data_IF_425908670503
#
_entry.id   IF_425908670503
#
_cell.length_a   1.000
_cell.length_b   1.000
_cell.length_c   1.000
_cell.angle_alpha   90.00
_cell.angle_beta   90.00
_cell.angle_gamma   90.00
#
_symmetry.space_group_name_H-M   'P 1'
#
loop_
_entity.id
_entity.type
_entity.pdbx_description
1 polymer ?
#
# COMPACT_ATOMS: atom_id res chain seq x y z
N UNK A 1 -4.43 -29.66 11.43
CA UNK A 1 -5.38 -28.34 11.66
C UNK A 1 -5.34 -28.36 13.25
N UNK A 2 -4.62 -27.44 13.63
CA UNK A 2 -4.47 -26.92 15.37
C UNK A 2 -5.41 -26.98 15.91
N UNK A 3 -5.50 -28.07 16.88
CA UNK A 3 -6.11 -28.01 17.91
C UNK A 3 -7.13 -26.69 18.26
N UNK A 4 -8.65 -27.07 18.26
CA UNK A 4 -9.61 -25.89 18.64
C UNK A 4 -9.70 -24.88 17.27
N UNK A 5 -9.61 -25.57 15.76
CA UNK A 5 -9.80 -24.70 15.02
C UNK A 5 -10.94 -25.51 14.02
N UNK A 6 -12.50 -25.34 13.67
CA UNK A 6 -13.35 -25.99 13.29
C UNK A 6 -13.71 -25.30 11.72
N UNK A 7 -13.48 -23.76 12.11
CA UNK A 7 -13.74 -23.02 10.78
C UNK A 7 -12.84 -21.96 10.56
N UNK A 8 -11.76 -21.49 9.65
CA UNK A 8 -10.80 -20.88 9.32
C UNK A 8 -11.90 -19.88 9.00
N UNK A 9 -12.89 -19.45 8.31
CA UNK A 9 -13.58 -18.24 7.52
C UNK A 9 -14.51 -18.27 9.03
N UNK A 10 -14.59 -16.85 9.67
CA UNK A 10 -15.02 -16.38 10.42
C UNK A 10 -16.15 -15.09 10.86
N UNK A 11 -15.55 -14.46 9.54
CA UNK A 11 -16.39 -12.85 9.25
C UNK A 11 -16.49 -13.02 7.92
N UNK A 12 -17.40 -11.79 7.62
CA UNK A 12 -17.97 -11.36 6.29
C UNK A 12 -16.56 -10.72 5.56
N UNK A 13 -16.55 -10.65 4.32
CA UNK A 13 -15.27 -9.99 3.89
C UNK A 13 -15.89 -8.49 3.12
N UNK A 14 -17.42 -8.66 3.53
CA UNK A 14 -18.27 -7.36 3.08
C UNK A 14 -18.62 -6.21 4.39
N UNK A 15 -18.24 -6.72 5.91
CA UNK A 15 -18.39 -6.21 6.63
C UNK A 15 -17.25 -5.93 7.68
N UNK A 16 -17.41 -5.31 8.89
CA UNK A 16 -16.33 -5.10 9.65
C UNK A 16 -16.43 -6.41 10.73
N UNK A 17 -15.01 -6.75 10.35
CA UNK A 17 -14.77 -8.67 11.17
C UNK A 17 -15.39 -8.34 13.03
N UNK A 18 -15.72 -9.00 13.16
CA UNK A 18 -16.68 -9.04 14.47
C UNK A 18 -15.97 -10.16 15.50
N UNK A 19 -15.20 -10.82 15.11
CA UNK A 19 -14.37 -12.08 15.59
C UNK A 19 -13.14 -12.73 15.31
N UNK A 20 -12.42 -13.00 15.49
CA UNK A 20 -10.90 -13.37 15.85
C UNK A 20 -10.54 -14.95 16.36
N UNK A 21 -9.53 -15.17 15.76
CA UNK A 21 -8.58 -16.79 16.61
C UNK A 21 -7.82 -16.02 17.39
N UNK A 22 -7.70 -15.91 18.61
CA UNK A 22 -6.84 -15.54 19.89
C UNK A 22 -6.06 -17.15 20.16
N UNK A 23 -5.44 -16.94 20.12
CA UNK A 23 -4.04 -18.09 20.90
C UNK A 23 -3.59 -17.77 22.17
N UNK A 24 -4.86 -18.88 22.94
CA UNK A 24 -4.44 -18.99 24.25
C UNK A 24 -3.64 -20.09 25.15
N UNK A 25 -2.36 -19.22 25.36
CA UNK A 25 -1.04 -19.66 25.79
C UNK A 25 -1.00 -20.21 27.43
N UNK A 26 -2.20 -20.66 28.18
CA UNK A 26 -2.50 -21.36 28.57
C UNK A 26 -2.79 -22.60 28.63
N UNK A 27 -4.04 -22.58 27.13
CA UNK A 27 -4.58 -23.99 27.03
C UNK A 27 -3.86 -24.55 25.83
N UNK A 28 -2.91 -24.06 25.43
CA UNK A 28 -2.03 -24.15 23.90
C UNK A 28 -3.00 -24.23 22.76
N UNK A 29 -4.15 -23.92 22.81
CA UNK A 29 -5.68 -23.70 21.85
C UNK A 29 -5.68 -22.46 20.96
N UNK A 30 -6.52 -22.34 19.98
CA UNK A 30 -7.01 -21.34 19.54
C UNK A 30 -8.84 -21.12 19.95
N UNK A 31 -8.64 -19.79 20.71
CA UNK A 31 -9.77 -19.81 20.80
C UNK A 31 -10.75 -18.79 20.11
N UNK A 32 -12.03 -18.79 20.12
CA UNK A 32 -12.74 -17.79 19.37
C UNK A 32 -12.99 -16.13 20.05
N UNK A 33 -12.32 -15.17 19.88
CA UNK A 33 -12.54 -13.83 20.59
C UNK A 33 -13.81 -13.28 19.84
N UNK A 34 -14.42 -12.46 20.59
CA UNK A 34 -15.04 -11.25 20.13
C UNK A 34 -14.42 -10.35 19.67
N UNK A 35 -14.99 -9.19 18.85
CA UNK A 35 -13.73 -8.27 18.20
C UNK A 35 -13.58 -8.13 17.03
N UNK A 36 -12.58 -7.14 16.06
CA UNK A 36 -11.74 -6.91 15.19
C UNK A 36 -10.25 -7.30 16.11
N UNK A 37 -9.86 -7.66 15.05
CA UNK A 37 -8.41 -8.16 15.90
C UNK A 37 -7.25 -7.08 15.49
N UNK A 38 -7.13 -6.04 17.20
CA UNK A 38 -6.14 -4.81 17.00
C UNK A 38 -5.43 -5.32 15.55
N UNK A 39 -4.72 -3.94 15.02
CA UNK A 39 -4.05 -3.65 13.33
C UNK A 39 -2.32 -4.31 14.19
N UNK A 40 -1.12 -4.60 13.67
CA UNK A 40 -0.43 -5.17 14.23
C UNK A 40 0.46 -6.53 13.08
N UNK A 41 1.26 -6.76 13.75
CA UNK A 41 2.34 -7.53 13.17
C UNK A 41 3.23 -8.42 14.56
N UNK A 42 3.53 -9.47 14.05
CA UNK A 42 4.16 -10.43 14.92
C UNK A 42 5.81 -11.16 14.69
N UNK A 43 6.34 -10.67 15.39
CA UNK A 43 7.97 -10.99 15.31
C UNK A 43 8.25 -12.08 16.14
N UNK A 44 9.49 -12.77 15.78
CA UNK A 44 9.82 -14.06 16.03
C UNK A 44 10.29 -13.45 17.55
N UNK A 45 10.35 -14.66 18.46
CA UNK A 45 10.52 -14.45 19.78
C UNK A 45 11.63 -14.35 20.05
N UNK A 46 12.57 -13.89 20.58
CA UNK A 46 14.08 -13.98 20.59
C UNK A 46 14.71 -15.10 21.49
N UNK A 47 13.48 -15.94 22.45
CA UNK A 47 14.04 -17.35 23.26
C UNK A 47 14.02 -18.16 22.20
N UNK A 48 15.02 -18.74 21.91
CA UNK A 48 15.60 -19.71 21.50
C UNK A 48 15.27 -21.04 22.12
N UNK A 49 13.92 -21.39 22.35
CA UNK A 49 13.44 -22.99 22.82
C UNK A 49 12.07 -23.10 23.08
N UNK A 50 11.15 -22.93 22.28
CA UNK A 50 9.78 -23.32 22.18
C UNK A 50 9.63 -24.24 20.45
N UNK A 51 9.11 -25.65 20.70
CA UNK A 51 8.91 -26.23 19.70
C UNK A 51 7.24 -25.81 18.28
N UNK A 52 6.89 -24.25 19.36
CA UNK A 52 5.51 -23.65 18.98
C UNK A 52 5.85 -22.41 18.91
N UNK A 53 6.78 -21.69 18.94
CA UNK A 53 7.19 -20.13 19.20
C UNK A 53 6.12 -19.77 17.81
N UNK A 54 4.84 -18.96 18.56
CA UNK A 54 4.13 -18.20 17.38
C UNK A 54 4.41 -16.57 17.59
N UNK A 55 5.34 -16.10 17.87
CA UNK A 55 6.32 -14.92 18.11
C UNK A 55 5.21 -13.75 19.15
N UNK A 56 5.71 -12.78 18.76
CA UNK A 56 5.21 -11.61 19.72
C UNK A 56 4.07 -10.80 18.92
N UNK A 57 3.29 -10.14 19.42
CA UNK A 57 2.23 -9.37 18.51
C UNK A 57 2.28 -7.79 18.83
N UNK A 58 3.13 -7.38 18.39
CA UNK A 58 3.54 -5.86 18.28
C UNK A 58 2.34 -4.78 17.30
N UNK A 59 1.66 -4.08 18.13
CA UNK A 59 0.56 -3.47 17.41
C UNK A 59 1.06 -2.05 16.70
N UNK A 60 -0.10 -1.73 15.68
CA UNK A 60 0.27 -0.79 15.33
C UNK A 60 -0.53 0.39 15.98
N UNK A 61 -0.33 1.23 16.86
CA UNK A 61 -1.07 1.95 17.51
C UNK A 61 -1.78 3.27 16.57
N UNK A 62 -0.65 3.51 15.70
CA UNK A 62 -1.41 4.44 14.88
C UNK A 62 -2.66 4.07 14.14
N UNK A 63 -2.25 3.20 13.82
CA UNK A 63 -3.78 1.91 12.96
C UNK A 63 -4.75 2.56 13.72
N UNK A 64 -4.94 1.83 15.09
CA UNK A 64 -5.82 1.69 15.51
C UNK A 64 -6.59 2.30 15.78
N UNK A 65 -5.72 3.93 16.28
CA UNK A 65 -6.11 5.34 16.72
C UNK A 65 -7.01 5.83 15.58
N UNK A 66 -6.07 5.84 13.98
CA UNK A 66 -7.35 6.26 13.24
C UNK A 66 -8.93 5.32 12.62
N UNK A 67 -8.49 3.83 12.84
CA UNK A 67 -9.76 3.17 12.75
C UNK A 67 -10.92 3.83 13.31
N UNK A 68 -10.77 4.28 14.41
CA UNK A 68 -11.84 4.38 15.46
C UNK A 68 -12.28 5.76 15.18
N UNK A 69 -11.27 6.69 15.11
CA UNK A 69 -11.83 7.84 13.84
C UNK A 69 -12.16 7.97 12.65
N UNK A 70 -11.91 7.06 11.87
CA UNK A 70 -12.54 6.54 10.62
C UNK A 70 -14.17 6.01 10.76
N UNK A 71 -14.16 5.41 11.72
CA UNK A 71 -15.41 4.74 11.93
C UNK A 71 -16.32 5.97 12.67
N UNK A 72 -16.22 6.37 13.54
CA UNK A 72 -17.03 7.42 13.83
C UNK A 72 -17.00 8.93 12.90
N UNK A 73 -16.13 9.07 12.35
CA UNK A 73 -16.63 10.07 11.05
C UNK A 73 -17.61 9.34 10.14
N UNK A 74 -17.62 8.43 9.48
CA UNK A 74 -18.00 7.43 8.95
C UNK A 74 -19.97 7.05 9.63
N UNK A 75 -19.84 7.26 10.47
CA UNK A 75 -21.05 7.07 11.63
C UNK A 75 -21.59 8.34 11.80
N UNK A 76 -20.97 9.23 11.46
CA UNK A 76 -21.21 10.98 11.60
C UNK A 76 -21.85 11.32 10.22
N UNK A 77 -21.60 10.61 9.18
CA UNK A 77 -22.35 11.19 7.91
C UNK A 77 -21.42 11.45 6.66
N UNK A 78 -19.56 11.33 7.12
CA UNK A 78 -19.02 11.94 6.25
C UNK A 78 -18.49 13.12 6.48
N UNK A 79 -18.53 13.61 7.55
CA UNK A 79 -18.57 15.18 7.70
C UNK A 79 -17.27 15.99 7.41
N UNK A 80 -17.16 16.95 5.97
CA UNK A 80 -16.27 17.93 5.89
C UNK A 80 -15.67 17.57 4.46
N UNK A 81 -16.47 16.38 3.79
CA UNK A 81 -15.78 15.99 2.45
C UNK A 81 -16.62 17.01 1.32
N UNK A 82 -16.15 16.83 0.26
CA UNK A 82 -16.86 17.25 -0.83
C UNK A 82 -17.97 16.86 -1.61
N UNK A 83 -18.49 17.28 -2.27
CA UNK A 83 -20.20 17.06 -2.86
C UNK A 83 -19.48 16.18 -4.06
N UNK A 84 -17.87 15.84 -4.72
CA UNK A 84 -17.82 14.71 -5.43
C UNK A 84 -17.76 13.60 -4.29
N UNK A 85 -16.82 13.95 -3.39
CA UNK A 85 -16.49 12.27 -2.48
C UNK A 85 -17.64 12.20 -1.66
N UNK A 86 -18.79 12.98 -1.67
CA UNK A 86 -19.93 12.36 -1.14
C UNK A 86 -20.88 11.44 -1.84
N UNK A 87 -20.96 12.13 -3.39
CA UNK A 87 -21.45 11.50 -4.58
C UNK A 87 -20.45 10.08 -4.31
N UNK A 88 -19.47 9.77 -4.15
CA UNK A 88 -18.28 8.61 -4.75
C UNK A 88 -18.95 7.40 -3.64
N UNK A 89 -18.87 8.30 -2.28
CA UNK A 89 -18.78 7.49 -1.14
C UNK A 89 -20.27 6.95 -0.81
N UNK A 90 -21.51 7.37 -1.60
CA UNK A 90 -22.58 6.76 -1.78
C UNK A 90 -22.43 5.81 -2.78
N UNK A 91 -22.00 6.29 -3.71
CA UNK A 91 -22.02 5.31 -4.80
C UNK A 91 -21.34 3.38 -4.84
N UNK A 92 -19.82 3.82 -3.55
CA UNK A 92 -19.52 2.94 -3.43
C UNK A 92 -19.83 2.34 -2.05
N UNK A 93 -21.12 2.65 -1.38
CA UNK A 93 -21.87 2.41 -0.88
C UNK A 93 -23.36 1.56 -0.67
N UNK A 94 -23.77 1.89 -1.81
CA UNK A 94 -25.04 1.14 -2.53
C UNK A 94 -25.09 -0.27 -3.06
N UNK A 95 -25.27 -0.86 -1.98
CA UNK A 95 -25.45 -2.31 -2.09
C UNK A 95 -26.63 -2.97 -2.82
N UNK A 96 -27.50 -2.24 -3.49
CA UNK A 96 -28.40 -2.14 -4.18
C UNK A 96 -27.92 -2.11 -5.82
N UNK A 97 -27.23 -1.13 -5.82
CA UNK A 97 -27.30 -0.59 -7.46
C UNK A 97 -25.91 -1.18 -7.80
N UNK A 98 -25.06 -2.41 -7.18
CA UNK A 98 -23.97 -2.60 -7.40
C UNK A 98 -23.82 -4.12 -7.48
N UNK A 99 -23.31 -4.60 -8.69
CA UNK A 99 -23.30 -6.15 -9.35
C UNK A 99 -22.35 -7.03 -7.79
N UNK A 100 -21.49 -6.10 -8.29
CA UNK A 100 -20.24 -6.05 -7.51
C UNK A 100 -19.69 -5.51 -5.98
N UNK A 101 -20.48 -5.71 -4.84
CA UNK A 101 -19.57 -5.10 -3.90
C UNK A 101 -18.32 -5.31 -3.62
N UNK A 102 -18.32 -3.76 -3.00
CA UNK A 102 -16.60 -3.64 -2.60
C UNK A 102 -16.66 -4.23 -1.51
N UNK A 103 -15.18 -5.20 -0.74
CA UNK A 103 -15.27 -5.21 0.28
C UNK A 103 -14.76 -4.44 1.40
N UNK A 104 -14.79 -5.05 2.58
CA UNK A 104 -14.78 -3.77 3.86
C UNK A 104 -13.52 -3.41 3.88
N UNK A 105 -12.14 -3.82 3.54
CA UNK A 105 -11.19 -3.72 3.36
C UNK A 105 -10.96 -2.73 2.69
N UNK A 106 -11.44 -2.60 1.26
CA UNK A 106 -11.34 -2.01 0.41
C UNK A 106 -12.07 -0.32 0.37
N UNK A 107 -13.08 -0.64 1.23
CA UNK A 107 -13.53 0.76 1.63
C UNK A 107 -13.13 1.04 2.26
N UNK A 108 -12.74 0.63 3.71
CA UNK A 108 -11.88 1.15 5.11
C UNK A 108 -10.67 2.00 4.95
N UNK A 109 -10.30 1.72 3.52
CA UNK A 109 -8.67 1.77 2.70
C UNK A 109 -8.66 2.90 2.62
N UNK A 110 -9.87 2.96 1.69
CA UNK A 110 -9.72 4.36 0.98
C UNK A 110 -10.73 5.55 1.82
N UNK A 111 -11.27 5.12 2.48
CA UNK A 111 -12.02 6.02 2.92
C UNK A 111 -10.74 6.78 4.17
N UNK A 112 -10.22 5.71 4.76
CA UNK A 112 -9.09 6.36 5.67
C UNK A 112 -8.67 7.75 4.97
N UNK A 113 -7.94 6.95 3.67
CA UNK A 113 -7.23 8.04 2.87
C UNK A 113 -8.31 9.82 2.68
N UNK A 114 -9.44 8.79 2.26
CA UNK A 114 -9.90 10.85 2.16
C UNK A 114 -10.32 11.29 3.75
N UNK A 115 -10.65 10.65 4.21
CA UNK A 115 -10.54 11.02 5.96
C UNK A 115 -9.20 11.64 6.50
N UNK A 116 -8.15 11.27 6.03
CA UNK A 116 -6.76 12.24 6.10
C UNK A 116 -6.66 13.42 5.44
N UNK A 117 -6.70 13.65 4.28
CA UNK A 117 -6.94 14.92 2.90
C UNK A 117 -8.26 15.31 3.93
N UNK A 118 -9.94 15.24 3.81
CA UNK A 118 -11.30 16.35 3.28
C UNK A 118 -11.62 16.21 4.70
N UNK A 119 -11.50 15.02 6.09
CA UNK A 119 -11.70 15.56 7.41
C UNK A 119 -11.64 16.84 7.93
N UNK A 120 -12.41 17.33 9.47
CA UNK A 120 -11.63 18.87 9.52
C UNK A 120 -10.47 18.90 10.00
N UNK A 121 -9.51 20.08 10.79
CA UNK A 121 -8.60 19.22 11.52
C UNK A 121 -8.53 19.39 12.92
N UNK A 122 -9.72 19.32 13.32
CA UNK A 122 -9.97 19.04 14.22
C UNK A 122 -10.26 17.44 14.56
N UNK A 123 -11.21 16.64 13.93
CA UNK A 123 -11.13 15.18 14.04
C UNK A 123 -9.56 14.80 13.75
N UNK A 124 -8.56 15.34 13.23
CA UNK A 124 -7.51 14.89 13.04
C UNK A 124 -6.12 15.11 14.13
N UNK A 125 -6.65 15.75 15.39
CA UNK A 125 -5.82 16.00 16.15
C UNK A 125 -5.20 14.78 17.27
N UNK A 126 -4.08 14.77 17.12
CA UNK A 126 -3.25 13.76 17.72
C UNK A 126 -3.13 12.27 17.05
N UNK A 127 -3.28 12.77 15.65
CA UNK A 127 -2.72 12.06 14.56
C UNK A 127 -1.46 12.23 13.84
N UNK A 128 -0.30 11.98 14.29
CA UNK A 128 0.82 12.23 13.80
C UNK A 128 1.45 11.15 12.72
N UNK A 129 1.81 11.82 11.66
CA UNK A 129 2.14 10.33 10.66
C UNK A 129 3.60 10.79 10.30
N UNK A 130 4.18 10.01 10.95
CA UNK A 130 6.10 10.05 10.70
C UNK A 130 6.44 10.39 9.22
N UNK A 131 7.46 11.08 9.22
CA UNK A 131 7.82 10.89 7.44
C UNK A 131 8.96 9.79 7.25
N UNK A 132 8.99 9.33 6.03
CA UNK A 132 10.01 8.47 5.59
C UNK A 132 11.43 9.35 6.28
N UNK A 133 11.57 10.39 6.60
CA UNK A 133 13.01 11.21 6.30
C UNK A 133 13.11 11.90 5.27
N UNK A 134 12.30 12.59 4.12
CA UNK A 134 12.51 12.97 3.08
C UNK A 134 11.36 14.25 3.09
N UNK A 135 11.42 15.04 2.09
CA UNK A 135 10.51 16.22 2.17
C UNK A 135 9.37 15.53 2.17
N UNK A 136 9.12 14.06 0.84
CA UNK A 136 7.87 13.94 0.26
C UNK A 136 6.91 13.51 1.58
N UNK A 137 5.30 13.97 1.31
CA UNK A 137 4.27 13.23 2.10
C UNK A 137 4.17 11.95 1.51
N UNK A 138 4.07 11.19 2.83
CA UNK A 138 4.07 9.48 2.28
C UNK A 138 3.28 9.15 3.11
N UNK A 139 1.90 8.41 2.36
CA UNK A 139 0.48 7.45 3.46
C UNK A 139 1.15 6.17 2.91
N UNK A 140 0.97 4.96 3.80
CA UNK A 140 0.70 3.84 3.82
C UNK A 140 -0.39 2.85 3.72
N UNK A 141 -1.00 2.01 2.71
CA UNK A 141 -2.28 1.41 3.09
C UNK A 141 -1.88 -0.21 2.97
N UNK A 142 -1.62 -0.64 4.25
CA UNK A 142 -1.01 -2.17 4.21
C UNK A 142 -2.27 -3.23 3.80
N UNK A 143 -1.98 -3.89 3.02
CA UNK A 143 -3.32 -4.40 2.69
C UNK A 143 -2.81 -6.20 2.08
N UNK A 144 -3.61 -7.31 2.73
CA UNK A 144 -2.83 -8.34 2.65
C UNK A 144 -3.17 -8.70 0.44
N UNK A 145 -2.24 -9.32 0.14
CA UNK A 145 -1.74 -9.80 -1.16
C UNK A 145 -3.60 -10.69 -1.45
N UNK A 146 -4.45 -10.40 -2.45
CA UNK A 146 -5.49 -10.67 -2.86
C UNK A 146 -6.87 -10.01 -2.01
N UNK A 147 -6.44 -8.85 -1.17
CA UNK A 147 -7.54 -8.11 -1.05
C UNK A 147 -8.28 -7.06 -1.66
N UNK A 148 -7.46 -6.78 -3.14
CA UNK A 148 -7.87 -5.74 -4.05
C UNK A 148 -7.07 -4.76 -4.14
N UNK A 149 -6.31 -4.90 -3.30
CA UNK A 149 -4.88 -3.15 -3.64
C UNK A 149 -5.69 -2.36 -4.49
N UNK A 150 -5.48 -2.86 -6.22
CA UNK A 150 -5.59 -1.78 -7.47
C UNK A 150 -6.95 -1.73 -7.73
N UNK A 151 -7.92 -2.04 -6.77
CA UNK A 151 -9.14 -1.67 -6.72
C UNK A 151 -9.09 0.05 -5.76
N UNK A 152 -8.45 -0.21 -4.74
CA UNK A 152 -7.90 1.23 -3.61
C UNK A 152 -7.61 2.05 -4.79
N UNK A 153 -6.57 1.74 -5.42
CA UNK A 153 -5.71 2.60 -5.99
C UNK A 153 -6.64 3.50 -7.18
N UNK A 154 -7.48 2.73 -7.77
CA UNK A 154 -8.49 2.81 -8.82
C UNK A 154 -9.50 3.63 -8.47
N UNK A 155 -10.02 3.52 -7.00
CA UNK A 155 -10.94 4.37 -6.56
C UNK A 155 -10.18 5.81 -5.77
N UNK A 156 -8.98 5.60 -5.53
CA UNK A 156 -8.24 6.92 -5.20
C UNK A 156 -7.82 7.85 -6.20
N UNK A 157 -7.62 6.68 -7.62
CA UNK A 157 -7.57 7.87 -9.06
C UNK A 157 -9.02 8.58 -9.00
N UNK A 158 -10.05 8.01 -9.02
CA UNK A 158 -11.33 8.66 -9.58
C UNK A 158 -11.68 9.65 -8.03
N UNK A 159 -11.11 9.48 -6.95
CA UNK A 159 -11.45 10.40 -6.17
C UNK A 159 -10.62 11.70 -6.22
N UNK A 160 -9.63 11.81 -6.71
CA UNK A 160 -8.72 13.11 -6.53
C UNK A 160 -8.58 13.61 -7.62
N UNK A 161 -9.00 12.52 -8.93
CA UNK A 161 -9.25 13.22 -10.55
C UNK A 161 -10.30 14.16 -10.43
N UNK A 162 -11.66 13.65 -9.87
CA UNK A 162 -12.78 14.34 -9.95
C UNK A 162 -12.96 15.15 -9.09
N UNK A 163 -12.46 15.47 -8.40
CA UNK A 163 -12.54 16.12 -6.93
C UNK A 163 -11.31 17.54 -8.03
N UNK A 164 -10.24 17.64 -8.25
CA UNK A 164 -9.51 17.72 -8.99
C UNK A 164 -10.36 18.86 -10.04
N UNK A 165 -10.74 18.19 -11.35
CA UNK A 165 -11.65 18.56 -11.85
C UNK A 165 -12.89 19.40 -11.81
N UNK A 166 -13.60 19.35 -10.38
CA UNK A 166 -14.72 19.78 -10.19
C UNK A 166 -14.48 20.96 -9.23
N UNK A 167 -12.93 20.76 -8.54
CA UNK A 167 -12.84 21.94 -7.72
C UNK A 167 -11.21 22.51 -8.18
N UNK A 168 -11.06 22.75 -9.09
CA UNK A 168 -9.52 23.62 -9.52
C UNK A 168 -9.27 24.41 -8.50
N UNK A 169 -9.09 24.97 -8.01
CA UNK A 169 -9.03 25.69 -7.13
C UNK A 169 -8.77 25.19 -5.53
N UNK A 170 -9.42 24.35 -5.44
CA UNK A 170 -8.93 23.91 -4.16
C UNK A 170 -7.61 22.97 -3.85
N UNK A 171 -6.87 22.71 -3.00
CA UNK A 171 -5.64 22.52 -2.61
C UNK A 171 -5.93 21.11 -2.28
N UNK A 172 -4.58 20.06 -2.12
CA UNK A 172 -5.03 18.83 -1.98
C UNK A 172 -5.87 18.02 -2.95
N UNK A 173 -5.62 18.26 -3.87
CA UNK A 173 -6.43 17.28 -5.45
C UNK A 173 -5.47 17.42 -6.18
N UNK A 174 -5.02 16.11 -6.77
CA UNK A 174 -4.29 16.02 -7.83
C UNK A 174 -5.20 15.17 -9.33
N UNK A 175 -5.15 15.45 -10.43
CA UNK A 175 -5.38 14.87 -11.86
C UNK A 175 -4.76 14.15 -12.43
N UNK A 176 -3.14 13.85 -12.31
CA UNK A 176 -2.64 13.70 -12.91
C UNK A 176 -1.64 12.25 -11.96
N UNK A 177 -1.32 11.35 -12.38
CA UNK A 177 -0.59 10.13 -11.46
C UNK A 177 0.33 9.12 -12.00
N UNK A 178 1.33 9.57 -11.62
CA UNK A 178 2.78 8.37 -11.80
C UNK A 178 2.14 7.07 -10.76
N UNK A 179 2.06 6.06 -11.79
CA UNK A 179 2.34 4.71 -10.70
C UNK A 179 3.50 3.88 -11.09
N UNK A 180 4.42 3.66 -9.59
CA UNK A 180 5.48 3.00 -10.05
C UNK A 180 5.10 1.40 -9.71
N UNK A 181 5.67 0.48 -10.15
CA UNK A 181 5.83 -0.99 -10.20
C UNK A 181 7.18 -1.89 -9.59
N UNK A 182 7.24 -2.31 -8.99
CA UNK A 182 8.40 -3.17 -8.97
C UNK A 182 8.66 -4.10 -10.00
N UNK A 183 8.09 -4.63 -10.88
CA UNK A 183 8.86 -5.21 -12.03
C UNK A 183 7.68 -4.77 -13.42
N UNK A 184 7.62 -5.72 -14.79
CA UNK A 184 7.58 -5.51 -15.60
C UNK A 184 5.83 -6.19 -15.81
N UNK A 185 6.08 -7.56 -15.47
CA UNK A 185 4.80 -8.27 -15.02
C UNK A 185 3.53 -7.31 -14.18
N UNK A 186 4.23 -7.11 -12.90
CA UNK A 186 2.94 -6.08 -12.14
C UNK A 186 2.60 -4.96 -13.07
N UNK A 187 3.98 -4.27 -13.75
CA UNK A 187 3.69 -2.82 -14.24
C UNK A 187 2.66 -3.00 -15.67
N UNK A 188 2.45 -4.56 -16.03
CA UNK A 188 1.43 -4.29 -16.91
C UNK A 188 0.33 -5.25 -16.68
N UNK A 189 -0.07 -5.70 -15.50
CA UNK A 189 -1.33 -5.52 -14.61
C UNK A 189 -2.07 -4.26 -14.52
N UNK A 190 -0.74 -3.93 -13.81
CA UNK A 190 -1.38 -2.10 -13.69
C UNK A 190 -2.34 -1.40 -14.51
N UNK A 191 -1.85 -1.72 -15.70
CA UNK A 191 -2.34 -0.89 -17.09
C UNK A 191 -4.14 -0.62 -17.01
N UNK A 192 -4.74 -1.46 -16.10
CA UNK A 192 -5.88 -1.28 -15.93
C UNK A 192 -6.12 -0.46 -14.65
N UNK A 193 -5.51 0.32 -14.19
CA UNK A 193 -5.60 1.69 -13.85
C UNK A 193 -5.63 3.41 -14.95
N UNK A 194 -5.38 2.75 -16.23
CA UNK A 194 -5.25 3.80 -16.87
C UNK A 194 -7.41 4.07 -17.66
N UNK A 195 -7.75 5.48 -17.08
CA UNK A 195 -8.90 5.91 -17.26
C UNK A 195 -9.76 5.04 -19.13
N UNK A 196 -8.57 5.67 -19.47
CA UNK A 196 -9.02 5.24 -21.16
C UNK A 196 -8.27 4.27 -22.30
N UNK A 197 -7.90 2.80 -20.88
CA UNK A 197 -7.47 2.27 -21.19
C UNK A 197 -8.36 0.89 -21.38
N UNK A 198 -8.25 0.11 -22.37
CA UNK A 198 -9.05 -1.36 -22.16
C UNK A 198 -9.30 -2.37 -21.25
N UNK A 199 -10.27 -2.80 -20.54
CA UNK A 199 -10.48 -3.57 -19.91
C UNK A 199 -10.25 -3.16 -18.26
N UNK A 200 -10.19 -1.29 -18.15
CA UNK A 200 -10.07 -0.37 -17.01
C UNK A 200 -10.90 -0.92 -16.13
N UNK A 201 -10.57 -0.66 -14.82
CA UNK A 201 -11.02 -1.25 -14.01
C UNK A 201 -12.47 -0.50 -13.13
N UNK A 202 -12.62 0.92 -13.70
CA UNK A 202 -13.50 1.92 -13.38
C UNK A 202 -14.72 1.32 -14.47
N UNK A 203 -14.78 0.86 -15.28
CA UNK A 203 -15.86 0.05 -15.73
C UNK A 203 -16.11 -1.23 -15.37
N UNK A 204 -14.65 -2.02 -15.30
CA UNK A 204 -15.09 -3.44 -15.23
C UNK A 204 -15.77 -3.86 -13.52
N UNK A 205 -15.31 -2.59 -12.39
CA UNK A 205 -15.88 -2.82 -11.16
C UNK A 205 -16.48 -1.57 -10.82
N UNK A 206 -17.08 -0.89 -11.78
CA UNK A 206 -18.61 0.36 -12.04
C UNK A 206 -18.13 1.56 -10.91
N UNK A 207 -16.31 1.73 -10.69
CA UNK A 207 -16.12 2.30 -9.54
C UNK A 207 -16.35 3.90 -9.81
N UNK A 208 -16.98 4.55 -10.93
CA UNK A 208 -17.58 5.88 -10.86
C UNK A 208 -19.07 5.98 -11.63
N UNK A 209 -19.53 6.56 -10.89
CA UNK A 209 -20.96 7.25 -11.48
C UNK A 209 -20.98 6.84 -13.20
N UNK A 210 -22.11 6.62 -13.47
CA UNK A 210 -22.00 6.84 -15.18
C UNK A 210 -21.82 8.39 -15.27
N UNK A 211 -22.60 9.60 -14.99
CA UNK A 211 -22.51 10.98 -15.15
C UNK A 211 -20.99 11.61 -14.99
N UNK A 212 -19.84 10.75 -14.48
CA UNK A 212 -18.78 11.08 -13.93
C UNK A 212 -17.72 10.48 -14.65
N UNK A 213 -17.56 9.70 -15.35
CA UNK A 213 -16.72 8.85 -16.35
C UNK A 213 -15.95 9.16 -17.25
N UNK A 214 -16.78 10.69 -18.61
CA UNK A 214 -16.25 11.24 -19.19
C UNK A 214 -15.53 12.14 -18.48
N UNK A 215 -15.53 12.58 -17.00
CA UNK A 215 -14.65 13.69 -16.56
C UNK A 215 -13.32 12.73 -16.39
N UNK A 216 -13.28 11.67 -15.67
CA UNK A 216 -12.23 10.71 -15.19
C UNK A 216 -11.22 10.57 -15.89
N UNK A 217 -11.68 10.65 -17.67
CA UNK A 217 -11.07 10.13 -18.74
C UNK A 217 -10.12 11.59 -19.06
N UNK A 218 -9.89 12.51 -18.43
CA UNK A 218 -9.33 13.83 -17.97
C UNK A 218 -8.51 13.57 -17.46
N UNK A 219 -8.26 12.77 -16.39
CA UNK A 219 -7.21 12.20 -15.56
C UNK A 219 -6.15 11.40 -16.52
N UNK A 220 -5.04 11.68 -15.83
CA UNK A 220 -3.95 11.16 -16.92
C UNK A 220 -2.65 10.36 -15.66
N UNK A 221 -2.85 9.14 -16.36
CA UNK A 221 -2.07 8.09 -15.31
C UNK A 221 -0.95 7.17 -16.18
N UNK A 222 0.45 7.49 -15.71
CA UNK A 222 1.40 6.63 -16.25
C UNK A 222 2.11 5.96 -15.63
N UNK A 223 1.79 4.19 -15.92
CA UNK A 223 3.13 2.99 -15.31
C UNK A 223 3.65 2.97 -15.36
N UNK A 224 5.25 3.01 -14.32
CA UNK A 224 6.20 2.84 -14.83
C UNK A 224 7.01 1.68 -14.07
N UNK A 225 8.16 1.06 -14.05
CA UNK A 225 8.45 0.66 -13.51
C UNK A 225 9.49 1.09 -13.19
N UNK A 226 10.10 0.47 -11.42
CA UNK A 226 11.01 1.67 -11.07
C UNK A 226 12.41 2.13 -11.58
N UNK A 227 12.82 0.91 -12.69
CA UNK A 227 14.21 1.17 -13.37
C UNK A 227 13.90 2.02 -14.20
N UNK A 228 12.60 2.89 -14.35
CA UNK A 228 12.76 4.06 -15.32
C UNK A 228 13.08 5.25 -14.92
N UNK A 229 12.61 5.24 -13.12
CA UNK A 229 13.74 6.50 -12.10
C UNK A 229 14.88 6.13 -12.34
N UNK A 230 15.80 5.08 -13.31
CA UNK A 230 17.07 5.55 -12.49
C UNK A 230 17.36 6.80 -13.20
N UNK A 231 18.82 7.10 -12.47
CA UNK A 231 19.50 8.78 -12.88
C UNK A 231 21.01 8.28 -12.71
N UNK A 232 21.71 8.40 -13.76
CA UNK A 232 23.08 8.52 -13.36
C UNK A 232 23.88 9.92 -13.06
N UNK A 233 24.83 9.71 -12.14
CA UNK A 233 25.15 10.79 -11.44
C UNK A 233 26.39 11.27 -12.43
N UNK A 234 27.36 12.68 -12.31
CA UNK A 234 28.12 12.67 -12.82
C UNK A 234 29.89 11.44 -12.51
N UNK A 235 29.81 11.01 -11.60
CA UNK A 235 30.85 9.96 -11.00
C UNK A 235 30.29 8.73 -12.11
N UNK A 236 29.24 8.29 -12.12
CA UNK A 236 28.44 7.70 -12.26
C UNK A 236 28.78 7.17 -14.11
N UNK A 237 28.69 8.67 -14.63
CA UNK A 237 28.60 8.79 -16.47
C UNK A 237 30.46 8.60 -16.52
N UNK A 238 31.38 9.20 -15.70
CA UNK A 238 32.74 9.13 -15.37
C UNK A 238 33.20 8.13 -15.83
N UNK A 239 32.63 7.01 -15.40
CA UNK A 239 32.99 5.90 -15.08
C UNK A 239 32.57 5.07 -15.77
N UNK A 240 31.80 5.45 -16.91
CA UNK A 240 31.24 4.63 -18.10
C UNK A 240 32.11 4.79 -19.10
N UNK A 241 32.51 3.74 -19.89
CA UNK A 241 33.37 4.21 -21.15
C UNK A 241 32.48 3.68 -22.15
N UNK A 242 31.93 5.10 -22.20
CA UNK A 242 30.37 5.23 -23.57
C UNK A 242 31.29 6.74 -24.62
N UNK A 243 30.68 6.33 -25.58
CA UNK A 243 31.36 7.71 -26.46
C UNK A 243 29.99 8.99 -26.37
N UNK A 244 28.50 8.51 -26.05
CA UNK A 244 28.15 9.67 -25.32
C UNK A 244 28.62 10.51 -24.28
N UNK A 245 29.45 11.67 -24.76
CA UNK A 245 29.98 12.72 -23.99
C UNK A 245 28.70 13.35 -22.62
N UNK A 246 27.60 13.16 -23.06
CA UNK A 246 26.54 14.42 -22.74
C UNK A 246 26.96 14.03 -20.47
N UNK A 247 26.94 15.23 -19.91
CA UNK A 247 26.90 15.22 -18.48
C UNK A 247 25.23 14.37 -17.83
N UNK A 248 25.30 14.91 -16.32
CA UNK A 248 24.39 14.59 -15.99
C UNK A 248 23.27 15.13 -16.86
N UNK A 249 22.24 14.62 -16.56
CA UNK A 249 20.71 15.26 -17.34
C UNK A 249 20.36 16.30 -16.04
N UNK A 250 19.57 17.38 -16.74
CA UNK A 250 19.32 18.25 -15.55
C UNK A 250 17.68 17.54 -15.49
N UNK A 251 17.19 18.20 -13.97
CA UNK A 251 15.61 17.62 -13.57
C UNK A 251 14.23 17.91 -14.54
N UNK A 252 14.95 18.94 -15.05
CA UNK A 252 13.88 19.31 -16.46
C UNK A 252 14.14 17.93 -16.95
N UNK A 253 14.89 17.95 -17.81
CA UNK A 253 15.10 16.83 -18.66
C UNK A 253 14.62 15.51 -18.19
N UNK A 254 15.35 15.07 -17.01
CA UNK A 254 14.85 13.53 -16.10
C UNK A 254 13.56 13.69 -16.13
N UNK A 255 12.69 14.69 -15.82
CA UNK A 255 11.07 14.23 -15.27
C UNK A 255 10.48 14.77 -16.71
N UNK A 256 10.50 15.41 -18.35
CA UNK A 256 10.49 14.68 -18.94
C UNK A 256 10.50 13.54 -19.36
N UNK A 257 11.56 12.95 -19.39
CA UNK A 257 11.69 11.47 -19.80
C UNK A 257 10.76 10.34 -18.99
N UNK A 258 10.81 10.42 -17.48
CA UNK A 258 10.25 9.42 -16.73
C UNK A 258 8.89 10.03 -16.53
N UNK A 259 8.43 10.80 -16.95
CA UNK A 259 6.60 11.73 -17.19
C UNK A 259 5.91 11.18 -18.13
N UNK A 260 6.78 11.16 -19.61
CA UNK A 260 6.50 11.36 -20.71
C UNK A 260 5.01 12.22 -20.57
N UNK A 261 3.78 11.47 -20.85
CA UNK A 261 2.41 12.58 -21.29
C UNK A 261 2.10 13.10 -19.94
N UNK A 262 3.46 13.17 -18.79
CA UNK A 262 2.50 13.75 -17.55
C UNK A 262 4.26 14.69 -17.30
N UNK A 263 4.72 14.99 -18.22
CA UNK A 263 5.95 15.82 -17.98
C UNK A 263 5.74 17.14 -18.06
N UNK A 264 4.56 17.93 -18.11
CA UNK A 264 4.02 19.64 -18.13
C UNK A 264 3.12 18.95 -16.58
N UNK A 265 2.69 18.05 -16.07
CA UNK A 265 2.07 18.15 -14.38
C UNK A 265 2.47 17.96 -13.80
N UNK A 266 2.37 19.49 -12.78
CA UNK A 266 2.54 19.72 -11.48
C UNK A 266 1.61 19.17 -10.31
N UNK A 267 2.41 19.03 -9.48
CA UNK A 267 1.88 18.46 -7.98
C UNK A 267 0.82 17.36 -8.02
N UNK A 268 1.46 16.20 -9.00
CA UNK A 268 0.90 15.42 -9.31
C UNK A 268 0.84 14.36 -8.40
N UNK A 269 0.18 13.02 -8.69
CA UNK A 269 0.32 11.95 -7.37
C UNK A 269 0.98 10.87 -7.63
N UNK A 270 1.71 10.28 -6.72
CA UNK A 270 2.36 9.05 -6.77
C UNK A 270 1.90 7.96 -6.08
N UNK A 271 1.50 6.51 -6.55
CA UNK A 271 0.97 5.50 -6.37
C UNK A 271 2.33 4.82 -6.48
N UNK A 272 2.79 4.07 -5.55
CA UNK A 272 3.61 2.69 -5.37
C UNK A 272 2.92 1.42 -4.74
N UNK A 273 2.67 0.47 -6.35
CA UNK A 273 2.69 -0.68 -5.77
C UNK A 273 3.34 -1.78 -5.24
N UNK A 274 3.26 -2.61 -4.55
CA UNK A 274 4.31 -3.27 -3.53
C UNK A 274 6.05 -2.60 -2.62
N UNK A 275 5.50 -1.36 -2.12
CA UNK A 275 5.95 -0.12 -1.33
C UNK A 275 7.01 -1.05 -0.50
N UNK A 276 7.52 -2.04 -0.11
CA UNK A 276 8.37 -2.26 0.59
C UNK A 276 9.09 -2.16 -0.42
N UNK A 277 9.33 -2.16 -1.41
CA UNK A 277 11.02 -1.78 -2.55
C UNK A 277 11.06 -0.42 -2.05
N UNK A 278 10.51 0.43 -2.21
CA UNK A 278 10.36 1.84 -2.00
C UNK A 278 10.97 2.85 -0.26
N UNK A 279 11.77 2.46 0.33
CA UNK A 279 12.25 2.70 1.23
C UNK A 279 13.94 3.54 1.54
N UNK A 280 13.89 4.36 2.29
CA UNK A 280 15.17 5.25 2.72
C UNK A 280 16.28 4.54 3.86
N UNK A 281 17.51 4.70 3.19
CA UNK A 281 18.20 3.16 3.89
C UNK A 281 18.93 4.14 5.22
N UNK A 282 17.99 3.57 6.12
CA UNK A 282 19.01 4.42 8.01
C UNK A 282 20.07 4.66 7.60
N UNK A 283 19.86 5.96 8.34
CA UNK A 283 21.92 6.80 8.60
C UNK A 283 23.02 5.39 9.55
N UNK A 284 23.91 5.16 8.96
CA UNK A 284 24.64 4.14 9.89
C UNK A 284 23.98 2.88 9.70
N UNK A 285 23.22 2.60 8.90
CA UNK A 285 22.93 1.09 8.62
C UNK A 285 23.83 0.22 8.21
N UNK A 286 23.95 -1.14 8.44
CA UNK A 286 25.19 -1.99 8.33
C UNK A 286 24.86 -2.79 7.40
N UNK A 287 24.41 -2.99 6.46
CA UNK A 287 23.67 -3.98 5.62
C UNK A 287 24.36 -4.94 4.84
N UNK A 288 23.50 -6.49 4.83
CA UNK A 288 24.52 -7.65 3.94
C UNK A 288 24.46 -7.84 2.24
N UNK A 289 24.80 -8.73 1.72
CA UNK A 289 25.22 -8.96 0.53
C UNK A 289 24.17 -8.79 0.23
N UNK A 290 22.91 -9.52 0.61
CA UNK A 290 21.73 -9.17 -0.35
C UNK A 290 20.62 -8.03 -0.13
N UNK A 291 20.64 -7.61 0.99
CA UNK A 291 20.13 -6.11 1.88
C UNK A 291 20.82 -5.30 0.74
N UNK A 292 21.84 -5.15 0.06
CA UNK A 292 22.80 -4.57 -0.60
C UNK A 292 21.81 -4.15 -2.04
N UNK A 293 21.34 -5.01 -2.49
CA UNK A 293 21.09 -5.25 -3.54
C UNK A 293 19.53 -4.05 -3.95
N UNK A 294 19.02 -4.42 -2.78
CA UNK A 294 17.19 -4.25 -2.51
C UNK A 294 17.62 -2.54 -2.18
N UNK A 295 18.76 -2.21 -1.31
CA UNK A 295 18.87 -0.67 -1.19
C UNK A 295 19.08 0.06 -2.41
N UNK A 296 19.79 -1.12 -3.20
CA UNK A 296 20.38 -0.03 -4.81
C UNK A 296 18.77 0.07 -5.01
N UNK A 297 18.07 -1.03 -5.11
CA UNK A 297 16.28 -0.55 -5.89
C UNK A 297 16.12 0.21 -5.33
N UNK A 298 15.96 0.12 -3.69
CA UNK A 298 15.00 1.18 -2.57
C UNK A 298 15.63 3.03 -3.00
N UNK A 299 17.00 2.75 -3.04
CA UNK A 299 17.88 4.33 -2.99
C UNK A 299 17.69 4.63 -4.78
N UNK A 300 17.26 4.06 -5.86
CA UNK A 300 17.31 4.35 -7.58
C UNK A 300 15.81 5.00 -7.30
N UNK A 301 14.79 4.03 -6.62
CA UNK A 301 13.05 4.14 -6.30
C UNK A 301 12.99 5.74 -5.45
N UNK A 302 13.38 5.85 -4.44
CA UNK A 302 12.89 6.72 -3.51
C UNK A 302 13.61 8.01 -4.45
N UNK A 303 15.32 8.18 -4.56
CA UNK A 303 15.95 9.30 -4.72
C UNK A 303 15.22 9.60 -6.42
N UNK A 304 14.60 8.89 -7.06
CA UNK A 304 13.93 9.18 -8.29
C UNK A 304 12.75 10.09 -8.06
N UNK A 305 11.95 9.69 -7.03
CA UNK A 305 10.60 10.55 -6.56
C UNK A 305 11.23 11.48 -5.93
N UNK A 306 12.34 11.89 -5.42
CA UNK A 306 12.64 12.78 -4.84
C UNK A 306 13.22 14.02 -5.75
N UNK A 307 14.09 13.66 -7.18
CA UNK A 307 14.34 14.02 -8.12
C UNK A 307 12.95 14.93 -8.62
N UNK A 308 11.87 14.07 -9.20
CA UNK A 308 10.66 14.73 -9.86
C UNK A 308 10.25 15.67 -8.77
N UNK A 309 10.23 15.54 -7.53
CA UNK A 309 9.20 16.58 -6.52
C UNK A 309 10.08 17.86 -6.45
N UNK A 310 11.46 17.50 -6.63
CA UNK A 310 12.24 19.27 -6.99
C UNK A 310 11.83 19.61 -8.21
N UNK A 311 11.39 18.89 -9.25
CA UNK A 311 11.07 19.43 -10.86
C UNK A 311 10.04 20.06 -11.01
N UNK A 312 8.57 19.06 -10.02
CA UNK A 312 7.48 18.98 -10.35
C UNK A 312 6.55 19.58 -9.53
N UNK A 313 7.03 19.19 -8.10
CA UNK A 313 6.18 19.13 -6.98
C UNK A 313 5.61 17.72 -6.85
N UNK A 314 5.19 16.54 -6.20
CA UNK A 314 4.46 15.57 -5.93
C UNK A 314 3.75 16.01 -4.28
N UNK A 315 2.52 16.11 -5.29
CA UNK A 315 1.48 16.40 -3.37
C UNK A 315 1.54 15.23 -2.68
N UNK A 316 1.46 14.30 -2.84
CA UNK A 316 1.51 12.75 -2.16
C UNK A 316 2.17 11.70 -2.44
N UNK A 317 2.62 10.76 -1.97
CA UNK A 317 2.96 9.35 -2.42
C UNK A 317 1.95 8.54 -1.71
N UNK A 318 1.29 7.71 -2.10
CA UNK A 318 0.47 6.66 -1.89
C UNK A 318 0.97 5.30 -2.04
N UNK A 319 1.00 4.80 -0.76
CA UNK A 319 2.57 3.37 -0.96
C UNK A 319 1.24 2.08 -0.56
N UNK A 320 0.88 1.38 -1.77
CA UNK A 320 0.23 0.23 -1.20
C UNK A 320 1.39 -0.64 -0.91
N UNK A 321 1.12 -1.88 0.26
CA UNK A 321 2.08 -2.85 0.31
C UNK A 321 1.33 -3.99 1.15
N UNK A 322 1.52 -5.40 0.91
CA UNK A 322 1.25 -6.18 2.05
C UNK A 322 2.26 -6.74 3.33
N UNK A 323 3.46 -6.02 2.89
CA UNK A 323 4.70 -6.19 3.74
C UNK A 323 5.58 -4.82 3.58
N UNK A 324 4.85 -3.65 4.48
CA UNK A 324 5.70 -2.78 4.08
C UNK A 324 6.93 -2.44 5.31
N UNK A 325 7.67 -3.39 5.13
CA UNK A 325 8.69 -3.51 6.37
C UNK A 325 10.32 -2.81 5.49
N UNK A 326 10.75 -2.84 6.23
CA UNK A 326 12.20 -2.12 6.06
C UNK A 326 13.57 -3.03 6.27
N UNK A 327 14.17 -3.47 5.76
CA UNK A 327 15.35 -4.71 5.87
C UNK A 327 16.25 -3.60 7.01
N UNK A 328 16.29 -4.81 7.94
CA UNK A 328 16.71 -4.01 9.33
C UNK A 328 18.09 -4.83 9.55
N UNK A 329 18.72 -5.34 8.90
CA UNK A 329 20.26 -5.37 8.50
C UNK A 329 20.45 -6.52 9.94
N UNK A 330 22.02 -7.19 9.91
CA UNK A 330 22.25 -8.18 10.84
C UNK A 330 21.30 -8.17 12.05
N UNK A 331 22.07 -6.79 13.05
CA UNK A 331 22.08 -6.94 14.18
C UNK A 331 20.25 -6.30 15.00
N UNK A 332 19.54 -5.72 14.14
CA UNK A 332 17.91 -5.64 14.85
C UNK A 332 16.93 -7.00 15.08
N UNK A 333 17.00 -6.63 16.66
CA UNK A 333 16.20 -7.35 16.65
C UNK A 333 14.31 -7.20 16.42
N UNK A 334 14.50 -5.97 16.08
CA UNK A 334 13.03 -5.06 15.74
C UNK A 334 13.28 -4.79 13.84
N UNK A 335 11.78 -5.75 13.78
CA UNK A 335 11.44 -5.29 11.89
C UNK A 335 11.22 -3.98 12.01
N UNK A 336 11.74 -3.60 11.06
CA UNK A 336 12.00 -2.06 11.06
C UNK A 336 10.35 -1.47 9.94
N UNK A 337 9.05 -1.43 10.66
CA UNK A 337 7.80 -1.06 9.70
C UNK A 337 8.02 0.02 9.53
N UNK A 338 7.37 0.63 8.05
CA UNK A 338 6.68 1.53 7.65
C UNK A 338 5.89 2.45 8.90
N UNK A 339 6.40 3.42 9.03
CA UNK A 339 5.82 4.48 10.31
C UNK A 339 4.73 5.34 9.68
N UNK A 340 4.27 5.33 8.19
CA UNK A 340 3.65 6.03 7.62
C UNK A 340 2.13 5.20 7.66
N UNK A 341 2.34 3.87 7.86
CA UNK A 341 0.94 2.72 7.66
C UNK A 341 -0.39 3.64 8.49
N UNK A 342 -1.07 4.05 7.73
CA UNK A 342 -2.72 4.91 8.00
C UNK A 342 -3.53 3.44 8.15
N UNK A 343 -3.73 2.82 7.50
CA UNK A 343 -4.78 1.55 7.21
C UNK A 343 -3.92 0.18 7.26
N UNK A 344 -4.81 -0.25 7.99
CA UNK A 344 -3.80 -2.38 7.74
C UNK A 344 -5.23 -2.95 7.20
N UNK A 345 -5.04 -4.02 6.44
CA UNK A 345 -5.70 -5.46 6.71
C UNK A 345 -4.91 -6.04 6.11
N UNK A 346 -4.15 -6.73 7.22
CA UNK A 346 -3.42 -7.71 7.75
C UNK A 346 -4.05 -9.11 6.81
N UNK A 347 -2.73 -9.99 6.53
CA UNK A 347 -2.97 -11.62 6.11
C UNK A 347 -3.85 -12.46 6.96
N UNK A 348 -3.81 -12.33 8.24
CA UNK A 348 -4.26 -13.29 9.49
C UNK A 348 -6.04 -12.88 9.12
N UNK A 349 -6.35 -11.37 9.19
CA UNK A 349 -7.73 -10.87 9.58
C UNK A 349 -8.41 -10.80 7.65
N UNK A 350 -7.43 -11.54 6.76
CA UNK A 350 -8.22 -11.68 4.89
C UNK A 350 -8.49 -13.29 5.34
N UNK A 351 -7.64 -14.06 5.88
CA UNK A 351 -7.89 -15.54 5.91
C UNK A 351 -9.42 -15.68 6.64
N UNK A 352 -9.27 -14.55 7.68
CA UNK A 352 -10.13 -14.70 8.74
C UNK A 352 -11.75 -14.31 8.22
N UNK A 353 -11.74 -13.86 6.98
CA UNK A 353 -13.07 -12.76 6.80
C UNK A 353 -13.24 -13.57 4.64
N UNK A 354 -12.30 -14.84 4.57
CA UNK A 354 -12.38 -15.98 3.15
C UNK A 354 -11.92 -14.94 2.43
N UNK A 355 -10.80 -14.27 2.20
CA UNK A 355 -10.70 -13.12 1.05
C UNK A 355 -9.45 -13.74 0.54
N UNK A 356 -8.97 -14.36 1.13
CA UNK A 356 -7.07 -14.91 0.86
C UNK A 356 -7.68 -16.63 1.04
N UNK A 357 -6.82 -17.74 -0.47
CA UNK A 357 -7.14 -19.42 -0.45
C UNK A 357 -6.07 -19.19 1.14
N UNK A 358 -6.52 -19.90 1.77
CA UNK A 358 -5.23 -20.73 2.71
C UNK A 358 -4.27 -21.66 2.26
N UNK A 359 -3.35 -20.90 2.45
CA UNK A 359 -1.69 -22.06 2.28
C UNK A 359 -2.20 -23.39 3.03
N UNK A 360 -2.32 -24.04 2.20
CA UNK A 360 -2.43 -26.07 2.29
C UNK A 360 -0.96 -25.92 3.06
N UNK A 361 -0.37 -26.20 3.90
CA UNK A 361 0.86 -26.72 4.35
C UNK A 361 0.60 -28.34 4.05
N UNK A 362 2.20 -28.94 2.41
CA UNK A 362 1.91 -29.76 2.27
C UNK A 362 3.14 -30.58 3.42
N UNK A 363 2.51 -31.60 4.23
CA UNK A 363 3.15 -32.52 4.92
C UNK A 363 3.39 -33.20 3.80
N UNK A 364 5.04 -33.66 3.87
CA UNK A 364 5.51 -34.60 3.34
C UNK A 364 5.46 -35.68 4.10
N UNK A 365 4.10 -36.38 4.22
CA UNK A 365 4.28 -38.25 4.80
C UNK A 365 5.04 -38.28 3.40
N UNK A 366 6.16 -39.14 3.69
CA UNK A 366 6.88 -39.87 2.83
C UNK A 366 8.49 -39.99 2.27
N UNK A 367 8.84 -40.03 3.83
CA UNK A 367 10.50 -40.27 3.61
C UNK A 367 11.18 -41.22 5.06
N UNK A 368 10.79 -42.77 4.27
CA UNK A 368 11.29 -43.67 4.96
C UNK A 368 13.56 -43.16 5.26
N UNK A 369 13.70 -43.95 6.72
CA UNK A 369 15.09 -43.77 6.80
C UNK A 369 15.81 -44.53 6.13
N UNK A 370 16.23 -44.55 4.81
CA UNK A 370 17.20 -45.26 3.87
C UNK A 370 18.54 -45.42 4.90
N UNK A 371 19.21 -46.31 5.06
CA UNK A 371 20.38 -46.21 6.28
C UNK A 371 21.98 -45.65 5.11
N UNK A 372 21.75 -44.82 4.50
CA UNK A 372 22.96 -44.63 3.28
C UNK A 372 23.61 -43.19 3.30
N UNK A 373 23.21 -41.86 4.16
CA UNK A 373 24.04 -40.84 4.76
C UNK A 373 25.17 -41.13 5.58
N UNK A 374 26.30 -41.62 4.64
CA UNK A 374 27.60 -41.20 5.46
C UNK A 374 27.38 -39.56 5.87
N UNK A 375 28.15 -39.34 6.75
CA UNK A 375 28.94 -38.11 7.00
C UNK A 375 29.59 -37.26 6.75
#
# INVERSE_FOLDING_TARGET
MSSGIDHLIINSPYEEPQQRWEYNHNRMAFELAEGRRPSGYTVASTTKKLVNDLGVFVQIPLVNKVRGRVKEWRENGFQGVSGVTKQLLEHWRDSEARQNRFFFCQLEAIETLIWLAEAPDAEKVGVDIPSDGGEINRICSKMATGTGKTIVMAMLIAWQSLNKINYPTKKGFAKDFLIVAPNLTVRSRLSVLVPAGEGNYYDAFEIVPLSLREQLRQSKVVVRNWHALAWDTEEKIAKKRSVDKRGEKSDEAYAREVLGELANSKNFIVINDEAHHAWRIPAGAKLSRDEKKDAEEATIWIGGLDRLNKARGIQTVYDFSATPFIPSGKNSTSENLFGWIVSDFGLTEAIESGLVKTPRVVIRDDGQLASDYKS
#
